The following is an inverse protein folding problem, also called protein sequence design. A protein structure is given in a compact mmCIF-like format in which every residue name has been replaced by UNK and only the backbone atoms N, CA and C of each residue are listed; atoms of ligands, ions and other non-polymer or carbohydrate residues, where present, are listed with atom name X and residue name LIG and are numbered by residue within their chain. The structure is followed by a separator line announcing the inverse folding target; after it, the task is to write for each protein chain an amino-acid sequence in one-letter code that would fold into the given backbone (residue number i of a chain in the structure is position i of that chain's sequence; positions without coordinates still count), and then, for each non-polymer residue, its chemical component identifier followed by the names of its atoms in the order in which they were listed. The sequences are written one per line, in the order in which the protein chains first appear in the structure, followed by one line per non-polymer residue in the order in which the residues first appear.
data_IF_281491170187
#
_entry.id   IF_281491170187
#
_cell.length_a   1.000
_cell.length_b   1.000
_cell.length_c   1.000
_cell.angle_alpha   90.00
_cell.angle_beta   90.00
_cell.angle_gamma   90.00
#
_symmetry.space_group_name_H-M   'P 1'
#
loop_
_entity.id
_entity.type
_entity.pdbx_description
1 polymer ?
#
# COMPACT_ATOMS: atom_id res chain seq x y z
N UNK A 1 4.27 7.42 1.41
CA UNK A 1 4.10 6.17 2.61
C UNK A 1 5.53 5.86 2.94
N UNK A 2 6.75 5.85 2.60
CA UNK A 2 8.06 5.84 3.19
C UNK A 2 8.16 6.80 3.85
N UNK A 3 8.19 7.95 4.46
CA UNK A 3 8.40 8.70 5.33
C UNK A 3 7.45 8.18 6.99
N UNK A 4 5.85 8.23 6.40
CA UNK A 4 5.15 7.95 7.47
C UNK A 4 5.98 6.69 8.35
N UNK A 5 6.25 5.77 7.25
CA UNK A 5 6.30 4.40 7.87
C UNK A 5 8.16 4.76 8.99
N UNK A 6 8.77 5.61 8.79
CA UNK A 6 9.92 5.42 9.50
C UNK A 6 9.51 6.32 10.98
N UNK A 7 8.52 7.48 10.64
CA UNK A 7 8.04 8.59 11.58
C UNK A 7 7.39 7.29 12.62
N UNK A 8 6.02 6.66 12.41
CA UNK A 8 5.54 5.26 12.83
C UNK A 8 6.36 4.42 13.38
N UNK A 9 7.20 3.91 12.64
CA UNK A 9 8.76 3.18 13.43
C UNK A 9 9.19 3.89 14.35
N UNK A 10 9.61 5.05 14.17
CA UNK A 10 9.92 5.94 15.68
C UNK A 10 8.73 5.94 16.75
N UNK A 11 7.89 6.15 16.86
CA UNK A 11 6.25 6.57 17.56
C UNK A 11 5.95 4.99 18.15
N UNK A 12 6.40 3.79 17.77
CA UNK A 12 5.93 2.93 18.16
C UNK A 12 7.60 1.53 18.04
N UNK A 13 8.47 1.93 18.87
CA UNK A 13 9.92 1.03 18.90
C UNK A 13 9.46 0.03 19.24
N UNK A 14 8.26 -0.74 19.57
CA UNK A 14 8.24 -2.17 20.40
C UNK A 14 7.52 -2.93 19.11
N UNK A 15 7.07 -2.08 17.97
CA UNK A 15 6.72 -2.51 16.69
C UNK A 15 7.78 -2.51 15.83
N UNK A 16 7.88 -3.76 14.64
CA UNK A 16 8.50 -3.95 13.74
C UNK A 16 7.57 -3.24 12.16
N UNK A 17 7.98 -2.07 12.16
CA UNK A 17 7.50 -0.97 11.42
C UNK A 17 8.11 -0.94 9.81
N UNK A 18 7.38 -1.79 8.85
CA UNK A 18 8.69 -1.54 7.20
C UNK A 18 7.76 -1.20 6.15
N UNK A 19 8.47 -0.73 4.98
CA UNK A 19 7.80 -0.06 4.28
C UNK A 19 8.37 -1.52 2.59
N UNK A 20 8.00 -1.67 1.55
CA UNK A 20 8.30 -2.44 0.61
C UNK A 20 7.82 -2.32 -0.91
N UNK A 21 8.53 -2.01 -1.71
CA UNK A 21 8.43 -2.08 -2.89
C UNK A 21 7.98 -3.37 -3.28
N UNK A 22 6.85 -3.68 -4.09
CA UNK A 22 6.53 -5.42 -4.79
C UNK A 22 7.14 -5.64 -6.04
N UNK A 23 8.13 -4.80 -6.03
CA UNK A 23 8.77 -4.55 -7.76
C UNK A 23 7.64 -4.41 -8.63
N UNK A 24 7.67 -4.16 -9.93
CA UNK A 24 6.72 -3.19 -11.02
C UNK A 24 6.24 -4.62 -12.00
N UNK A 25 4.76 -5.35 -10.86
CA UNK A 25 3.55 -6.05 -10.22
C UNK A 25 2.20 -5.79 -11.74
N UNK A 26 1.87 -6.98 -12.32
CA UNK A 26 1.06 -6.76 -12.81
C UNK A 26 -0.09 -7.10 -12.05
N UNK A 27 -1.00 -5.42 -12.22
CA UNK A 27 -2.06 -5.05 -11.49
C UNK A 27 -3.03 -4.19 -12.11
N UNK A 28 -4.19 -4.03 -11.17
CA UNK A 28 -5.07 -2.74 -12.00
C UNK A 28 -4.45 -1.67 -11.91
N UNK A 29 -3.64 -1.19 -10.79
CA UNK A 29 -2.91 0.09 -10.78
C UNK A 29 -2.16 0.65 -12.40
N UNK A 30 -1.42 -0.73 -12.62
CA UNK A 30 -1.10 -0.07 -13.79
C UNK A 30 -1.17 -0.76 -15.33
N UNK A 31 -2.34 -0.87 -14.93
CA UNK A 31 -3.46 -1.61 -16.39
C UNK A 31 -2.70 -3.13 -17.07
N UNK A 32 -2.43 -4.15 -15.83
CA UNK A 32 -1.53 -5.19 -15.92
C UNK A 32 -0.15 -5.23 -17.12
N UNK A 33 0.17 -4.04 -17.08
CA UNK A 33 1.35 -4.18 -17.97
C UNK A 33 2.87 -4.43 -16.94
N UNK A 34 2.49 -4.58 -15.46
CA UNK A 34 4.08 -4.91 -14.90
C UNK A 34 4.61 -6.28 -15.99
N UNK A 35 5.57 -6.14 -15.12
CA UNK A 35 6.83 -7.06 -16.05
C UNK A 35 6.89 -8.61 -14.63
N UNK A 36 6.73 -8.29 -13.09
CA UNK A 36 6.08 -9.33 -12.44
C UNK A 36 4.99 -9.33 -12.06
N UNK A 37 4.75 -10.45 -11.65
CA UNK A 37 3.53 -11.06 -11.32
C UNK A 37 2.80 -11.03 -9.09
N UNK A 38 1.73 -11.08 -9.66
CA UNK A 38 1.42 -10.65 -7.90
C UNK A 38 2.09 -11.62 -6.83
N UNK A 39 2.09 -12.74 -7.20
CA UNK A 39 2.98 -13.83 -5.87
C UNK A 39 4.18 -13.64 -5.51
N UNK A 40 5.07 -12.97 -6.40
CA UNK A 40 6.47 -12.20 -6.59
C UNK A 40 6.16 -10.78 -5.59
N UNK A 41 5.25 -10.20 -6.15
CA UNK A 41 5.00 -8.77 -5.21
C UNK A 41 4.32 -9.38 -3.80
N UNK A 42 4.20 -10.24 -3.79
CA UNK A 42 3.48 -10.75 -2.19
C UNK A 42 4.43 -11.53 -1.26
N UNK A 43 5.67 -11.84 -2.07
CA UNK A 43 6.84 -12.28 -0.86
C UNK A 43 7.33 -12.16 -0.22
N UNK A 44 7.64 -10.58 -0.61
CA UNK A 44 8.37 -9.52 1.07
C UNK A 44 7.39 -9.16 2.07
N UNK A 45 6.36 -8.47 1.24
CA UNK A 45 5.43 -8.14 2.51
C UNK A 45 5.31 -9.46 3.68
N UNK A 46 5.03 -10.70 2.96
CA UNK A 46 4.77 -11.60 3.65
C UNK A 46 5.95 -12.06 4.47
N UNK A 47 7.11 -11.78 4.09
CA UNK A 47 8.67 -12.59 4.50
C UNK A 47 8.35 -11.46 5.70
N UNK A 48 8.29 -9.89 5.50
CA UNK A 48 8.25 -8.67 6.85
C UNK A 48 7.50 -9.09 7.70
N UNK A 49 5.89 -9.29 7.49
CA UNK A 49 5.03 -9.85 8.06
C UNK A 49 5.63 -11.00 9.41
N UNK A 50 6.45 -12.46 8.69
CA UNK A 50 6.44 -13.25 9.54
C UNK A 50 8.18 -13.28 9.87
N UNK A 51 8.64 -12.01 10.14
CA UNK A 51 9.99 -12.08 10.11
C UNK A 51 10.29 -12.36 11.65
N UNK A 52 11.21 -13.15 11.85
CA UNK A 52 11.86 -14.10 13.55
C UNK A 52 11.52 -12.61 14.39
N UNK A 53 10.85 -13.07 15.78
CA UNK A 53 11.42 -12.38 16.67
C UNK A 53 12.78 -12.11 16.93
N UNK A 54 13.37 -10.95 17.91
CA UNK A 54 14.64 -10.60 18.41
C UNK A 54 15.97 -10.24 17.68
N UNK A 55 15.11 -10.15 15.84
CA UNK A 55 16.45 -9.31 15.23
C UNK A 55 15.67 -9.00 13.57
N UNK A 56 14.36 -8.10 14.23
CA UNK A 56 13.71 -8.00 12.77
C UNK A 56 13.67 -6.62 12.66
N UNK A 57 14.39 -6.37 11.16
CA UNK A 57 14.17 -4.64 11.12
C UNK A 57 12.72 -4.10 11.78
N UNK A 58 13.11 -2.52 11.34
CA UNK A 58 12.18 -1.51 11.87
C UNK A 58 12.54 -0.19 11.32
N UNK A 59 11.41 0.34 10.76
CA UNK A 59 11.74 1.72 9.87
C UNK A 59 12.28 1.64 8.55
N UNK A 60 12.71 0.12 7.99
CA UNK A 60 13.68 0.62 6.68
C UNK A 60 12.24 0.19 5.54
N UNK A 61 13.18 0.36 4.50
CA UNK A 61 12.55 0.06 2.99
C UNK A 61 13.26 -0.70 2.22
N UNK A 62 12.77 -1.67 1.61
CA UNK A 62 12.70 -3.20 1.05
C UNK A 62 12.35 -2.85 -0.39
N UNK A 63 13.62 -3.44 -1.70
CA UNK A 63 13.56 -3.95 -2.81
C UNK A 63 14.06 -4.77 -3.11
N UNK A 64 13.35 -5.40 -4.14
CA UNK A 64 13.72 -6.93 -4.63
C UNK A 64 13.59 -7.21 -6.04
N UNK A 65 13.91 -7.80 -6.36
CA UNK A 65 13.32 -8.88 -7.79
C UNK A 65 13.05 -10.23 -7.04
N UNK A 66 11.66 -10.62 -7.94
CA UNK A 66 11.03 -12.02 -7.73
C UNK A 66 10.72 -12.17 -9.02
N UNK A 67 10.14 -14.01 -9.13
CA UNK A 67 9.74 -14.17 -10.42
C UNK A 67 8.45 -15.42 -10.65
N UNK A 68 7.64 -15.32 -11.01
CA UNK A 68 6.32 -16.27 -11.16
C UNK A 68 5.41 -16.36 -9.69
N UNK A 69 4.31 -16.69 -10.05
CA UNK A 69 3.23 -16.61 -11.16
C UNK A 69 1.73 -17.28 -10.59
N UNK A 70 0.68 -16.07 -10.06
CA UNK A 70 0.13 -14.94 -11.23
C UNK A 70 -0.78 -13.79 -11.14
N UNK A 71 -1.51 -13.32 -9.59
CA UNK A 71 -2.40 -12.34 -9.75
C UNK A 71 -2.98 -12.03 -8.50
N UNK A 72 -3.21 -10.68 -7.99
CA UNK A 72 -3.60 -9.78 -7.75
C UNK A 72 -2.67 -9.50 -6.27
N UNK A 73 -1.57 -8.35 -6.13
CA UNK A 73 -1.10 -8.54 -4.85
C UNK A 73 -1.17 -8.97 -3.71
N UNK A 74 -2.65 -7.78 -2.87
CA UNK A 74 -2.94 -8.14 -1.87
C UNK A 74 -3.94 -9.72 -1.71
N UNK A 75 -4.31 -10.00 -2.59
CA UNK A 75 -4.99 -11.57 -2.82
C UNK A 75 -3.88 -12.79 -2.43
N UNK A 76 -2.73 -12.48 -3.14
CA UNK A 76 -2.00 -13.14 -2.76
C UNK A 76 -0.64 -13.04 -1.59
N UNK A 77 -0.67 -12.47 -1.37
CA UNK A 77 -0.11 -12.10 0.45
C UNK A 77 -1.18 -12.42 1.51
N UNK A 78 -2.83 -12.61 1.26
CA UNK A 78 -3.53 -13.19 2.30
C UNK A 78 -3.26 -14.92 1.98
N UNK A 79 -2.90 -15.37 0.95
CA UNK A 79 -2.95 -17.03 0.68
C UNK A 79 -1.44 -17.52 1.12
N UNK A 80 -0.40 -16.93 0.90
CA UNK A 80 0.99 -17.01 1.40
C UNK A 80 1.29 -16.68 3.19
N UNK A 81 0.10 -16.21 4.08
CA UNK A 81 0.09 -16.22 5.55
C UNK A 81 -1.25 -16.83 5.86
N UNK A 82 -1.82 -17.46 5.30
CA UNK A 82 -2.44 -18.20 5.70
C UNK A 82 -1.95 -19.93 5.42
N UNK A 83 -1.22 -20.00 4.44
CA UNK A 83 -0.24 -21.09 4.05
C UNK A 83 0.72 -20.85 5.39
N UNK A 84 1.48 -19.89 5.65
CA UNK A 84 2.54 -20.23 6.90
C UNK A 84 1.43 -20.23 8.24
N UNK A 85 0.30 -20.43 8.33
CA UNK A 85 -0.43 -20.72 10.04
C UNK A 85 -0.84 -19.23 10.07
N UNK A 86 -1.13 -18.11 9.18
CA UNK A 86 -1.85 -16.96 10.44
C UNK A 86 -3.55 -17.34 9.58
N UNK A 87 -3.76 -16.69 10.60
CA UNK A 87 -5.61 -16.15 10.31
C UNK A 87 -5.33 -15.00 9.61
N UNK A 88 -6.39 -15.02 8.76
CA UNK A 88 -6.21 -13.68 7.61
C UNK A 88 -7.96 -13.22 7.48
N UNK A 89 -7.73 -11.66 7.50
CA UNK A 89 -9.20 -11.01 7.58
C UNK A 89 -8.97 -10.85 6.07
N UNK A 90 -9.15 -11.42 4.83
CA UNK A 90 -8.97 -10.76 3.59
C UNK A 90 -10.08 -9.65 3.60
N UNK A 91 -9.68 -8.24 2.81
CA UNK A 91 -10.46 -7.09 3.02
C UNK A 91 -10.57 -6.65 1.83
N UNK A 92 -11.95 -5.92 1.45
CA UNK A 92 -12.18 -5.46 0.10
C UNK A 92 -12.85 -4.33 -0.03
N UNK A 93 -12.90 -3.00 -0.91
CA UNK A 93 -13.94 -1.95 -0.98
C UNK A 93 -15.40 -2.52 -1.38
N UNK A 94 -15.47 -3.37 -2.20
CA UNK A 94 -16.45 -4.15 -2.79
C UNK A 94 -16.72 -5.83 -2.27
N UNK A 95 -17.61 -5.56 -1.67
CA UNK A 95 -18.41 -6.74 -0.94
C UNK A 95 -18.32 -8.45 -1.62
N UNK A 96 -18.88 -7.73 -2.74
CA UNK A 96 -19.37 -9.17 -4.14
C UNK A 96 -17.91 -9.66 -4.41
N UNK A 97 -16.76 -8.54 -4.74
CA UNK A 97 -15.60 -9.08 -5.36
C UNK A 97 -14.47 -9.56 -3.88
N UNK A 98 -14.85 -9.07 -2.72
CA UNK A 98 -14.72 -9.91 -1.62
C UNK A 98 -14.69 -11.00 -1.11
N UNK A 99 -15.82 -11.49 -1.34
CA UNK A 99 -16.42 -12.86 -0.97
C UNK A 99 -15.94 -13.86 -2.50
N UNK A 100 -15.77 -13.16 -3.32
CA UNK A 100 -15.48 -13.73 -4.78
C UNK A 100 -13.81 -14.12 -4.58
N UNK A 101 -13.73 -13.21 -3.68
CA UNK A 101 -11.91 -13.51 -3.76
C UNK A 101 -11.65 -14.51 -3.05
N UNK A 102 -12.27 -14.30 -1.55
CA UNK A 102 -12.56 -15.50 -0.60
C UNK A 102 -12.45 -17.22 -0.61
N UNK A 103 -13.50 -17.01 -1.81
CA UNK A 103 -14.22 -18.70 -2.24
C UNK A 103 -13.36 -19.35 -2.92
N UNK A 104 -12.31 -18.35 -4.40
CA UNK A 104 -11.58 -18.52 -4.80
C UNK A 104 -10.05 -19.26 -3.95
N UNK A 105 -9.93 -18.22 -2.98
CA UNK A 105 -9.20 -19.27 -1.81
C UNK A 105 -9.05 -20.26 -0.92
N UNK A 106 -10.73 -20.33 -0.79
CA UNK A 106 -11.03 -21.71 -0.01
C UNK A 106 -10.90 -23.18 -0.55
N UNK A 107 -11.03 -23.02 -1.70
CA UNK A 107 -10.85 -24.22 -2.65
C UNK A 107 -9.20 -25.03 -2.38
N UNK A 108 -8.14 -24.14 -1.34
CA UNK A 108 -6.88 -24.44 -1.30
C UNK A 108 -7.08 -24.59 0.02
N UNK A 109 -7.76 -25.20 0.64
CA UNK A 109 -7.91 -26.27 1.85
C UNK A 109 -7.42 -25.15 3.19
N UNK A 110 -7.95 -23.94 2.71
CA UNK A 110 -7.24 -22.59 3.76
C UNK A 110 -8.63 -22.26 4.74
N UNK A 111 -10.13 -22.59 4.14
CA UNK A 111 -10.92 -21.94 4.98
C UNK A 111 -11.14 -21.63 6.64
N UNK A 112 -10.26 -22.14 7.47
CA UNK A 112 -10.40 -22.10 8.68
C UNK A 112 -9.43 -20.91 8.90
N UNK A 113 -8.82 -20.79 7.94
CA UNK A 113 -7.78 -19.56 8.23
C UNK A 113 -8.05 -18.06 7.39
N UNK A 114 -9.55 -18.11 6.78
CA UNK A 114 -9.24 -17.25 6.10
C UNK A 114 -11.07 -16.56 6.40
N UNK A 115 -11.02 -15.56 7.11
CA UNK A 115 -12.14 -14.52 7.39
C UNK A 115 -11.98 -13.19 6.27
N UNK A 116 -13.62 -12.83 6.06
CA UNK A 116 -13.78 -11.79 5.66
C UNK A 116 -14.37 -10.32 6.33
N UNK A 117 -14.00 -9.45 5.75
CA UNK A 117 -14.78 -8.10 6.16
C UNK A 117 -14.85 -6.89 5.24
N UNK A 118 -15.66 -6.52 4.88
CA UNK A 118 -15.49 -5.43 3.87
C UNK A 118 -14.63 -4.27 4.71
N UNK A 119 -13.62 -3.17 3.54
CA UNK A 119 -13.02 -2.11 4.22
C UNK A 119 -12.74 -1.43 3.10
N UNK A 120 -13.35 0.01 2.98
CA UNK A 120 -13.07 0.85 2.29
C UNK A 120 -12.48 2.01 3.19
N UNK A 121 -10.75 2.09 2.90
CA UNK A 121 -9.81 2.55 3.40
C UNK A 121 -10.19 3.85 3.29
N UNK A 122 -10.99 5.31 2.69
CA UNK A 122 -11.37 6.11 2.37
C UNK A 122 -12.53 6.49 3.73
N UNK A 123 -13.24 5.32 4.39
CA UNK A 123 -14.48 5.92 5.09
C UNK A 123 -14.07 5.57 6.24
N UNK A 124 -14.28 6.19 7.17
CA UNK A 124 -13.97 6.28 8.80
C UNK A 124 -14.85 5.05 9.27
N UNK A 125 -16.23 4.98 8.99
CA UNK A 125 -16.73 4.08 9.59
C UNK A 125 -16.35 3.04 9.30
N UNK A 126 -16.62 2.43 7.67
CA UNK A 126 -15.77 1.36 7.80
C UNK A 126 -14.21 0.80 8.21
N UNK A 127 -13.82 1.84 8.70
CA UNK A 127 -12.24 1.33 9.03
C UNK A 127 -12.72 0.96 10.48
N UNK A 128 -13.74 1.59 11.09
CA UNK A 128 -14.02 1.66 12.85
C UNK A 128 -14.76 0.10 12.63
N UNK A 129 -15.83 -0.40 12.07
CA UNK A 129 -16.56 -1.14 11.50
C UNK A 129 -15.14 -2.65 11.71
N UNK A 130 -14.22 -2.51 10.99
CA UNK A 130 -13.43 -3.42 10.78
C UNK A 130 -12.24 -3.56 12.40
N UNK A 131 -12.15 -2.61 13.10
CA UNK A 131 -11.40 -2.73 14.03
C UNK A 131 -12.47 -2.91 15.24
N UNK A 132 -13.51 -2.69 15.50
CA UNK A 132 -14.69 -3.76 16.05
C UNK A 132 -14.80 -4.98 15.81
N UNK A 133 -14.78 -5.55 14.62
CA UNK A 133 -14.98 -6.56 13.89
C UNK A 133 -13.58 -8.14 14.87
N UNK A 134 -12.71 -7.13 14.30
CA UNK A 134 -11.06 -7.75 14.70
C UNK A 134 -11.11 -7.95 16.21
N UNK A 135 -11.45 -6.81 16.99
CA UNK A 135 -12.08 -6.82 18.60
C UNK A 135 -12.53 -7.92 18.34
N UNK A 136 -13.70 -7.76 18.88
CA UNK A 136 -14.66 -8.83 18.99
C UNK A 136 -14.70 -10.14 18.86
N UNK A 137 -13.86 -10.80 17.41
CA UNK A 137 -13.28 -12.01 16.76
C UNK A 137 -12.41 -12.78 17.75
N UNK A 138 -11.20 -11.53 17.59
CA UNK A 138 -10.38 -12.36 17.62
C UNK A 138 -9.34 -11.20 19.09
N UNK A 139 -9.81 -10.34 19.78
CA UNK A 139 -9.03 -9.52 20.60
C UNK A 139 -8.29 -8.74 20.55
N UNK A 140 -7.27 -9.41 19.48
CA UNK A 140 -5.97 -8.98 19.22
C UNK A 140 -5.91 -8.56 17.69
N UNK A 141 -4.64 -8.31 17.24
CA UNK A 141 -3.97 -8.33 16.29
C UNK A 141 -2.61 -8.43 15.68
N UNK A 142 -1.96 -9.44 15.12
CA UNK A 142 -0.20 -9.85 15.12
C UNK A 142 0.25 -8.34 14.08
N UNK A 143 -0.33 -8.39 12.92
CA UNK A 143 0.17 -8.14 11.73
C UNK A 143 -0.97 -7.51 10.72
N UNK A 144 -1.12 -6.08 10.76
CA UNK A 144 -1.46 -5.11 9.47
C UNK A 144 -0.60 -4.91 8.06
N UNK A 145 -1.13 -5.55 7.41
CA UNK A 145 -0.48 -4.37 5.71
C UNK A 145 -1.49 -3.81 5.22
N UNK A 146 -0.48 -2.50 4.62
CA UNK A 146 -1.36 -1.56 4.33
C UNK A 146 -0.89 -1.71 2.55
N UNK A 147 -1.74 -2.36 2.08
CA UNK A 147 -1.54 -2.74 0.56
C UNK A 147 -2.80 -1.88 -0.11
N UNK A 148 -3.60 -1.24 0.17
CA UNK A 148 -4.81 -0.66 -0.56
C UNK A 148 -4.16 0.54 -1.21
N UNK A 149 -4.13 0.50 -2.60
CA UNK A 149 -3.47 1.46 -3.69
C UNK A 149 -4.25 2.03 -4.96
N UNK A 150 -3.87 3.31 -5.42
CA UNK A 150 -4.74 3.05 -6.65
C UNK A 150 -3.18 4.51 -7.36
N UNK A 151 -3.55 4.47 -8.48
CA UNK A 151 -2.14 5.50 -9.60
C UNK A 151 -2.78 6.92 -9.54
N UNK A 152 -3.66 7.32 -9.10
CA UNK A 152 -4.11 8.74 -9.39
C UNK A 152 -4.29 9.01 -11.00
N UNK A 153 -4.47 7.77 -12.03
CA UNK A 153 -4.56 8.17 -13.23
C UNK A 153 -5.84 7.33 -14.11
N UNK A 154 -6.07 7.83 -14.92
CA UNK A 154 -7.64 7.41 -15.87
C UNK A 154 -6.37 7.24 -17.38
N UNK A 155 -6.55 5.99 -18.18
CA UNK A 155 -6.15 5.42 -19.44
C UNK A 155 -7.03 6.28 -19.97
N UNK A 156 -6.70 6.79 -21.30
CA UNK A 156 -7.77 6.79 -22.37
C UNK A 156 -7.77 5.78 -23.51
N UNK A 157 -7.02 4.42 -23.57
CA UNK A 157 -7.11 2.92 -24.10
C UNK A 157 -6.83 2.22 -23.47
N UNK A 158 -7.83 1.26 -23.97
CA UNK A 158 -7.99 -0.21 -23.78
C UNK A 158 -6.95 -0.93 -23.15
N UNK A 159 -6.83 -1.76 -22.06
CA UNK A 159 -5.72 -2.63 -22.44
C UNK A 159 -5.20 -3.92 -23.18
N UNK A 160 -4.09 -3.57 -23.39
CA UNK A 160 -3.34 -5.19 -23.61
C UNK A 160 -2.53 -4.37 -25.47
N UNK A 161 -2.53 -3.53 -26.00
CA UNK A 161 -2.23 -3.36 -27.33
C UNK A 161 -0.85 -2.20 -27.96
N UNK A 162 -0.55 -1.72 -26.89
CA UNK A 162 1.08 -1.42 -26.59
C UNK A 162 2.11 -1.42 -25.62
N UNK A 163 3.00 -0.81 -26.01
CA UNK A 163 4.80 -0.91 -25.28
C UNK A 163 4.28 0.21 -23.90
N UNK A 164 5.03 -0.01 -23.00
CA UNK A 164 4.98 0.21 -21.58
C UNK A 164 5.41 1.61 -21.34
N UNK A 165 5.70 2.27 -22.10
CA UNK A 165 5.66 3.68 -22.64
C UNK A 165 5.16 4.39 -23.34
N UNK A 166 4.44 4.39 -24.19
CA UNK A 166 3.08 4.53 -24.73
C UNK A 166 1.75 4.39 -24.01
N UNK A 167 1.78 4.21 -22.91
CA UNK A 167 0.91 3.94 -22.01
C UNK A 167 0.63 5.04 -20.97
N UNK A 168 1.36 5.10 -20.59
CA UNK A 168 2.18 6.48 -19.45
C UNK A 168 2.05 7.90 -20.13
N UNK A 169 2.27 7.89 -21.13
CA UNK A 169 2.19 9.44 -22.08
C UNK A 169 0.93 9.57 -22.28
N UNK A 170 -0.11 8.43 -21.73
CA UNK A 170 -1.75 8.62 -22.23
C UNK A 170 -2.34 8.63 -20.83
N UNK A 171 -1.52 8.42 -20.12
CA UNK A 171 -2.39 8.43 -18.57
C UNK A 171 -2.87 10.09 -18.55
N UNK A 172 -4.09 10.39 -18.12
CA UNK A 172 -4.67 12.06 -17.58
C UNK A 172 -4.26 11.51 -16.22
N UNK A 173 -3.91 12.71 -15.79
CA UNK A 173 -3.67 13.23 -14.13
C UNK A 173 -4.66 14.88 -14.21
N UNK A 174 -5.79 14.34 -13.08
CA UNK A 174 -6.32 15.45 -12.73
C UNK A 174 -6.58 15.57 -10.96
N UNK A 175 -6.60 17.01 -10.82
CA UNK A 175 -6.74 17.30 -9.05
C UNK A 175 -7.47 16.43 -8.20
N UNK A 176 -8.88 16.09 -8.83
CA UNK A 176 -9.64 15.49 -7.90
C UNK A 176 -9.08 13.75 -8.49
N UNK A 177 -8.41 12.95 -9.30
CA UNK A 177 -7.55 11.62 -9.11
C UNK A 177 -6.09 11.91 -8.16
N UNK A 178 -5.78 13.22 -7.82
CA UNK A 178 -4.43 13.43 -7.29
C UNK A 178 -4.90 13.36 -5.32
N UNK A 179 -6.38 13.85 -5.78
CA UNK A 179 -6.85 13.74 -4.24
C UNK A 179 -7.49 12.79 -3.56
N UNK A 180 -7.97 12.11 -4.89
CA UNK A 180 -8.27 10.15 -4.52
C UNK A 180 -7.50 9.54 -4.46
N UNK A 181 -5.89 9.34 -4.83
CA UNK A 181 -4.67 9.26 -4.50
C UNK A 181 -3.99 9.04 -3.44
N UNK A 182 -4.16 10.54 -2.83
CA UNK A 182 -3.74 10.66 -1.37
C UNK A 182 -4.67 10.09 -0.56
N UNK A 183 -5.91 10.22 -0.61
CA UNK A 183 -7.21 10.00 0.26
C UNK A 183 -6.93 8.57 0.53
N UNK A 184 -6.61 7.51 -0.58
CA UNK A 184 -6.64 6.14 -0.42
C UNK A 184 -5.32 5.96 0.21
N UNK A 185 -3.86 6.51 -0.85
CA UNK A 185 -2.88 5.36 -0.28
C UNK A 185 -2.07 6.13 0.71
N UNK A 186 -2.52 7.28 1.55
CA UNK A 186 -1.74 7.55 2.60
C UNK A 186 -2.67 7.51 3.76
N UNK A 187 -3.61 8.81 3.18
CA UNK A 187 -4.38 9.14 4.55
C UNK A 187 -5.82 7.64 4.68
N UNK A 188 -5.57 6.72 4.34
CA UNK A 188 -6.28 5.40 3.83
C UNK A 188 -5.57 4.56 4.90
N UNK A 189 -4.23 4.43 4.18
CA UNK A 189 -3.46 3.42 5.58
C UNK A 189 -3.08 4.22 6.64
N UNK A 190 -3.10 5.26 6.59
CA UNK A 190 -2.81 5.99 8.09
C UNK A 190 -4.12 5.96 9.04
N UNK A 191 -5.07 6.43 9.00
CA UNK A 191 -6.23 6.11 9.46
C UNK A 191 -6.79 4.64 9.81
N UNK A 192 -6.30 3.67 8.93
CA UNK A 192 -6.49 2.45 9.21
C UNK A 192 -5.69 1.66 10.24
N UNK A 193 -3.89 2.48 10.07
CA UNK A 193 -3.16 2.16 11.10
C UNK A 193 -4.01 2.30 12.52
N UNK A 194 -4.15 3.83 12.55
CA UNK A 194 -4.51 4.13 13.60
C UNK A 194 -5.51 3.69 14.66
N UNK A 195 -6.59 3.21 13.89
CA UNK A 195 -7.55 2.56 14.05
C UNK A 195 -7.59 1.19 14.70
N UNK A 196 -6.18 0.71 14.52
CA UNK A 196 -6.09 -1.44 14.34
C UNK A 196 -4.92 -1.03 16.13
N UNK A 197 -3.97 -0.02 16.15
CA UNK A 197 -2.60 0.01 16.76
C UNK A 197 -3.30 0.09 17.86
N UNK A 198 -4.27 0.09 19.25
CA UNK A 198 -4.34 -0.90 19.84
C UNK A 198 -4.83 -2.18 20.07
N UNK A 199 -5.33 -2.72 19.09
CA UNK A 199 -5.26 -4.29 18.81
C UNK A 199 -3.71 -4.62 18.48
N UNK A 200 -3.15 -4.30 17.96
CA UNK A 200 -1.39 -4.15 17.75
C UNK A 200 -0.70 -4.53 19.22
N UNK A 201 -0.91 -3.32 19.97
CA UNK A 201 -0.51 -3.28 21.06
C UNK A 201 -0.90 -4.07 22.10
N UNK A 202 -1.81 -5.63 21.76
CA UNK A 202 -2.23 -6.31 22.80
C UNK A 202 -1.15 -7.83 22.25
N UNK A 203 -0.66 -7.27 20.98
CA UNK A 203 0.28 -8.35 20.40
C UNK A 203 1.86 -8.39 20.63
N UNK A 204 2.13 -9.69 21.18
CA UNK A 204 3.66 -9.89 21.97
C UNK A 204 4.54 -9.67 20.73
N UNK A 205 4.50 -9.43 19.50
CA UNK A 205 4.97 -9.25 17.96
C UNK A 205 4.48 -8.08 16.98
N UNK A 206 4.25 -7.31 17.68
CA UNK A 206 3.17 -6.25 16.11
C UNK A 206 4.08 -6.22 15.23
N UNK A 207 3.29 -6.01 13.61
CA UNK A 207 4.16 -6.04 12.40
C UNK A 207 3.15 -5.33 12.10
N UNK A 208 3.95 -3.79 11.32
CA UNK A 208 2.91 -3.09 9.84
C UNK A 208 3.92 -3.40 8.89
N UNK A 209 3.43 -3.45 7.67
CA UNK A 209 4.10 -3.44 6.50
C UNK A 209 2.98 -2.72 5.50
N UNK A 210 3.85 -1.71 4.97
CA UNK A 210 3.44 -0.61 4.62
C UNK A 210 3.57 -0.93 2.53
N UNK A 211 2.99 -1.35 1.73
CA UNK A 211 3.11 -1.28 0.27
C UNK A 211 3.58 0.06 -0.35
N UNK A 212 4.59 0.14 -0.89
CA UNK A 212 5.25 1.39 -1.93
C UNK A 212 5.23 0.96 -3.47
N UNK A 213 6.00 1.57 -3.86
CA UNK A 213 6.81 1.95 -5.26
C UNK A 213 7.98 1.85 -5.23
N UNK A 214 8.72 1.70 -6.12
CA UNK A 214 10.07 1.79 -6.50
C UNK A 214 9.81 3.31 -7.33
N UNK A 215 8.81 4.46 -7.91
CA UNK A 215 8.64 5.47 -8.23
C UNK A 215 9.14 6.35 -7.44
N UNK A 216 9.08 6.04 -5.76
CA UNK A 216 9.58 6.55 -4.70
C UNK A 216 10.99 6.78 -4.52
N UNK A 217 12.10 6.00 -5.43
CA UNK A 217 13.61 5.69 -5.06
C UNK A 217 13.79 6.69 -6.60
N UNK A 218 13.76 7.99 -5.85
CA UNK A 218 14.78 9.23 -6.18
C UNK A 218 15.76 9.68 -7.63
N UNK A 219 14.81 8.79 -8.80
CA UNK A 219 15.08 9.35 -9.75
C UNK A 219 13.87 8.33 -10.57
N UNK A 220 13.38 9.78 -10.68
CA UNK A 220 12.46 10.57 -11.98
C UNK A 220 12.90 9.61 -13.49
N UNK A 221 11.65 9.12 -14.36
CA UNK A 221 12.08 8.60 -15.41
C UNK A 221 12.80 9.62 -16.21
N UNK A 222 13.50 11.15 -15.84
CA UNK A 222 13.91 12.06 -16.55
C UNK A 222 15.27 12.30 -15.94
N UNK A 223 15.55 11.04 -14.98
CA UNK A 223 16.79 10.87 -14.24
C UNK A 223 17.42 12.44 -13.11
N UNK A 224 16.18 13.14 -12.95
CA UNK A 224 16.65 14.05 -11.72
C UNK A 224 16.40 13.42 -10.27
N UNK A 225 17.13 13.71 -9.79
CA UNK A 225 16.79 13.68 -8.01
C UNK A 225 15.59 14.38 -7.69
N UNK A 226 14.70 13.87 -6.90
CA UNK A 226 13.51 14.39 -6.03
C UNK A 226 14.03 15.10 -5.03
N UNK A 227 14.72 16.07 -5.34
CA UNK A 227 15.51 16.74 -4.12
C UNK A 227 14.12 17.73 -3.22
N UNK A 228 14.56 17.33 -1.52
CA UNK A 228 14.08 17.84 -0.80
C UNK A 228 12.57 17.46 -0.42
N UNK A 229 11.93 16.60 -1.43
CA UNK A 229 10.41 16.84 -1.39
C UNK A 229 10.01 15.28 -0.68
N UNK A 230 11.16 14.49 -0.34
CA UNK A 230 10.66 13.06 0.28
C UNK A 230 11.65 12.99 1.74
N UNK A 231 12.54 13.57 1.70
CA UNK A 231 13.51 12.75 2.51
C UNK A 231 13.57 14.09 3.82
N UNK A 232 14.40 13.41 5.28
CA UNK A 232 14.10 14.13 6.25
C UNK A 232 13.15 14.75 7.25
N UNK A 233 11.94 14.03 6.75
CA UNK A 233 10.62 14.31 7.50
C UNK A 233 10.84 13.23 8.76
N UNK A 234 10.43 14.29 9.81
CA UNK A 234 10.74 13.21 11.37
C UNK A 234 9.30 13.82 12.29
N UNK A 235 8.33 13.73 11.32
CA UNK A 235 6.76 14.45 12.31
C UNK A 235 5.60 14.44 11.17
N UNK A 236 4.37 14.11 11.24
CA UNK A 236 3.48 13.80 10.71
C UNK A 236 2.68 14.74 10.26
N UNK A 237 3.00 16.36 11.24
CA UNK A 237 2.53 17.97 10.69
C UNK A 237 2.92 18.34 8.93
N UNK A 238 4.76 18.04 9.30
CA UNK A 238 5.64 18.17 8.37
C UNK A 238 4.70 17.16 6.70
N UNK A 239 4.56 16.31 7.42
CA UNK A 239 4.03 15.51 5.92
C UNK A 239 2.91 15.58 5.48
N UNK A 240 1.38 16.21 6.24
CA UNK A 240 0.77 17.10 5.77
C UNK A 240 0.71 18.24 5.12
N UNK A 241 1.15 19.48 6.29
CA UNK A 241 1.91 20.22 5.32
C UNK A 241 2.61 20.22 3.86
N UNK A 242 3.09 19.18 3.31
CA UNK A 242 4.06 18.97 2.39
C UNK A 242 2.76 18.49 1.41
N UNK A 243 1.68 17.48 1.98
CA UNK A 243 0.67 17.13 1.04
C UNK A 243 0.06 18.40 0.53
N UNK A 244 -0.72 19.12 1.50
CA UNK A 244 -1.58 20.05 1.34
C UNK A 244 -0.53 21.33 0.27
N UNK A 245 0.63 21.61 0.26
CA UNK A 245 1.43 22.28 -0.47
C UNK A 245 1.81 21.68 -1.79
N UNK A 246 1.70 20.44 -2.00
CA UNK A 246 1.62 19.72 -3.52
C UNK A 246 0.03 19.98 -3.74
N UNK A 247 -1.04 19.56 -3.21
CA UNK A 247 -2.32 19.96 -3.48
C UNK A 247 -2.52 21.18 -3.96
N UNK A 248 -2.14 22.17 -3.21
CA UNK A 248 -2.42 23.60 -3.86
C UNK A 248 -1.27 23.81 -5.04
N UNK A 249 -0.56 23.58 -5.04
CA UNK A 249 0.37 23.79 -6.23
C UNK A 249 -0.24 22.74 -7.53
N UNK A 250 -0.53 21.90 -7.79
CA UNK A 250 -1.10 20.93 -8.33
C UNK A 250 -2.44 21.79 -9.07
N UNK A 251 -3.44 22.54 -8.01
CA UNK A 251 -4.61 22.68 -8.40
C UNK A 251 -4.29 24.70 -9.37
N UNK A 252 -2.79 24.74 -8.81
CA UNK A 252 -2.66 25.86 -9.43
C UNK A 252 -1.97 25.96 -11.01
N UNK A 253 -1.83 24.54 -11.07
CA UNK A 253 -0.99 24.38 -12.42
C UNK A 253 0.69 24.48 -11.98
N UNK A 254 0.85 24.62 -11.11
CA UNK A 254 2.62 24.95 -10.68
C UNK A 254 3.61 23.85 -10.58
N UNK A 255 3.12 22.20 -10.74
CA UNK A 255 4.26 21.21 -10.26
C UNK A 255 5.65 21.16 -11.49
N UNK A 256 5.46 21.57 -12.49
CA UNK A 256 6.66 21.67 -13.14
C UNK A 256 7.64 23.07 -12.34
N UNK A 257 7.06 23.89 -12.59
CA UNK A 257 7.74 25.43 -11.65
C UNK A 257 7.86 25.04 -10.81
N UNK A 258 7.38 24.25 -9.53
CA UNK A 258 7.88 23.99 -8.25
C UNK A 258 8.62 23.24 -8.23
N UNK A 259 9.12 22.10 -8.99
CA UNK A 259 9.57 20.81 -9.36
C UNK A 259 9.44 19.64 -8.49
N UNK A 260 7.86 19.64 -8.08
CA UNK A 260 6.87 18.25 -7.87
C UNK A 260 7.40 17.73 -9.05
N UNK A 261 7.23 16.03 -9.27
CA UNK A 261 6.73 15.17 -10.24
C UNK A 261 5.42 15.62 -11.27
N UNK A 262 5.95 15.31 -12.63
CA UNK A 262 4.97 16.06 -13.60
C UNK A 262 4.24 14.53 -14.50
N UNK A 263 5.01 13.34 -14.17
CA UNK A 263 3.85 12.28 -14.56
C UNK A 263 4.20 10.92 -13.28
N UNK A 264 2.99 10.76 -13.26
CA UNK A 264 2.22 10.20 -11.74
C UNK A 264 2.32 10.58 -10.44
N UNK A 265 2.25 11.84 -10.72
CA UNK A 265 2.63 12.84 -9.84
C UNK A 265 1.74 12.75 -8.17
N UNK A 266 0.36 12.31 -8.24
CA UNK A 266 0.13 12.20 -6.98
C UNK A 266 0.56 10.93 -6.23
N UNK A 267 0.35 9.72 -7.42
CA UNK A 267 1.38 7.66 -7.25
C UNK A 267 2.09 8.61 -6.12
N UNK A 268 3.72 8.83 -6.80
CA UNK A 268 4.44 9.49 -6.32
C UNK A 268 4.78 10.28 -4.91
N UNK A 269 4.21 11.66 -4.31
CA UNK A 269 3.87 11.88 -3.43
C UNK A 269 3.46 11.31 -2.27
N UNK A 270 2.13 9.80 -2.66
CA UNK A 270 1.48 9.43 -1.49
C UNK A 270 2.42 8.08 -0.68
#
# INVERSE_FOLDING_TARGET
MNAYTRILAKKHPNFCINCVCPGFVKTDINNNTGHSTPEEGAAIPVKLALWPNGGAPSGLFFVQVVTGANKGIGLEICKQLAQNGTIVILTARDEKRGVEALHSLKHSGLSDRLAFHQLDVTKPKSIASLADFVKEQFGKLDILVNNAGISGVTFSVASGTEEYSSIWSKATETYELAEECLKTNYYGAKRTTEALIPLLQISESPRIVNISSSTVMLKDMVGKQLKGVLTGFTTEEKLSDLISEYLKDFKQGLLESKGWPTCLSAYTVS
#
